data_IF_818521508953
#
_entry.id   IF_818521508953
#
_cell.length_a   1.000
_cell.length_b   1.000
_cell.length_c   1.000
_cell.angle_alpha   90.00
_cell.angle_beta   90.00
_cell.angle_gamma   90.00
#
_symmetry.space_group_name_H-M   'P 1'
#
loop_
_entity.id
_entity.type
_entity.pdbx_description
1 polymer ?
#
# COMPACT_ATOMS: atom_id res chain seq x y z
N UNK A 1 1.94 7.01 -26.40
CA UNK A 1 2.45 6.15 -25.79
C UNK A 1 2.68 6.21 -24.56
N UNK A 2 1.97 6.05 -23.34
CA UNK A 2 2.32 6.45 -21.64
C UNK A 2 3.15 4.83 -21.67
N UNK A 3 4.35 5.32 -20.86
CA UNK A 3 5.14 4.40 -20.91
C UNK A 3 4.82 3.31 -19.10
N UNK A 4 4.10 2.82 -19.24
CA UNK A 4 3.90 2.03 -17.69
C UNK A 4 4.83 1.63 -17.07
N UNK A 5 5.06 2.56 -16.43
CA UNK A 5 6.26 2.12 -14.88
C UNK A 5 5.48 1.42 -14.22
N UNK A 6 6.73 -0.06 -14.33
CA UNK A 6 5.80 -0.99 -13.30
C UNK A 6 5.92 -0.65 -12.19
N UNK A 7 5.15 -0.62 -11.18
CA UNK A 7 5.49 -0.73 -10.02
C UNK A 7 6.07 -1.62 -9.16
N UNK A 8 6.64 -1.17 -7.94
CA UNK A 8 7.26 -2.16 -7.12
C UNK A 8 6.11 -3.01 -6.76
N UNK A 9 6.40 -3.99 -5.90
CA UNK A 9 5.74 -4.72 -5.20
C UNK A 9 4.91 -4.26 -3.58
N UNK A 10 5.71 -3.91 -3.22
CA UNK A 10 5.51 -3.37 -2.04
C UNK A 10 4.57 -1.86 -2.11
N UNK A 11 4.94 -0.84 -3.16
CA UNK A 11 4.25 0.01 -3.40
C UNK A 11 2.60 -0.68 -4.06
N UNK A 12 2.39 -1.58 -4.85
CA UNK A 12 1.04 -1.98 -5.21
C UNK A 12 0.82 -2.54 -4.12
N UNK A 13 1.07 -3.24 -3.06
CA UNK A 13 0.32 -3.64 -1.94
C UNK A 13 -0.01 -2.63 -1.24
N UNK A 14 0.69 -1.67 -1.47
CA UNK A 14 0.19 -0.38 -0.11
C UNK A 14 -1.39 0.02 -0.96
N UNK A 15 -1.22 0.11 -2.29
CA UNK A 15 -2.40 0.92 -3.18
C UNK A 15 -3.44 -0.20 -2.91
N UNK A 16 -3.18 -1.48 -2.70
CA UNK A 16 -4.13 -2.25 -2.63
C UNK A 16 -4.98 -2.24 -1.16
N UNK A 17 -4.07 -2.34 -0.32
CA UNK A 17 -4.47 -1.95 0.85
C UNK A 17 -5.06 -0.55 1.32
N UNK A 18 -5.11 0.47 0.85
CA UNK A 18 -5.41 2.07 0.86
C UNK A 18 -7.25 1.70 -0.21
N UNK A 19 -7.16 1.17 -1.51
CA UNK A 19 -8.14 0.81 -1.82
C UNK A 19 -9.17 -0.09 -0.93
N UNK A 20 -9.07 -1.02 -0.16
CA UNK A 20 -9.58 -1.67 0.48
C UNK A 20 -10.17 -1.20 1.84
N UNK A 21 -9.22 -0.33 2.68
CA UNK A 21 -9.30 0.66 3.19
C UNK A 21 -10.77 1.72 3.03
N UNK A 22 -10.80 2.64 1.69
CA UNK A 22 -11.38 3.37 1.31
C UNK A 22 -12.93 2.80 0.90
N UNK A 23 -12.89 1.39 0.28
CA UNK A 23 -13.87 0.57 0.15
C UNK A 23 -14.72 0.31 1.68
N UNK A 24 -14.17 0.09 2.57
CA UNK A 24 -14.58 -0.55 4.10
C UNK A 24 -15.39 1.03 4.50
N UNK A 25 -14.73 2.01 4.47
CA UNK A 25 -15.10 3.30 4.72
C UNK A 25 -16.11 3.94 3.81
N UNK A 26 -16.39 3.81 2.37
CA UNK A 26 -17.76 4.04 2.03
C UNK A 26 -18.56 3.23 2.40
N UNK A 27 -18.54 1.96 2.87
CA UNK A 27 -19.60 1.44 2.51
C UNK A 27 -20.14 1.67 4.13
N UNK A 28 -19.10 2.12 5.37
CA UNK A 28 -19.68 2.37 6.64
C UNK A 28 -20.12 4.14 6.73
N UNK A 29 -20.40 4.59 5.83
CA UNK A 29 -20.75 5.87 5.31
C UNK A 29 -20.42 7.05 5.20
N UNK A 30 -18.96 6.85 4.90
CA UNK A 30 -17.84 7.90 4.67
C UNK A 30 -17.98 9.08 3.81
N UNK A 31 -18.87 9.95 4.56
CA UNK A 31 -19.09 11.34 3.78
C UNK A 31 -18.08 12.49 3.51
N UNK A 32 -17.27 12.37 4.34
CA UNK A 32 -15.76 13.60 4.09
C UNK A 32 -14.90 12.78 3.43
N UNK A 33 -13.86 12.29 4.04
CA UNK A 33 -12.43 11.77 3.81
C UNK A 33 -12.08 10.42 4.47
N UNK A 34 -11.23 10.12 3.81
CA UNK A 34 -10.80 8.66 4.40
C UNK A 34 -9.18 9.44 4.98
N UNK A 35 -9.16 9.63 6.33
CA UNK A 35 -7.99 10.23 7.12
C UNK A 35 -7.35 8.67 7.62
N UNK A 36 -5.73 8.72 7.68
CA UNK A 36 -4.95 7.52 8.09
C UNK A 36 -4.27 8.42 8.76
N UNK A 37 -3.85 8.16 10.14
CA UNK A 37 -1.98 8.26 10.54
C UNK A 37 -0.99 7.16 9.69
N UNK A 38 0.21 7.99 9.44
CA UNK A 38 1.54 6.94 9.14
C UNK A 38 1.50 5.58 9.99
N UNK A 39 1.32 5.88 11.37
CA UNK A 39 1.39 4.38 12.37
C UNK A 39 0.26 2.90 11.69
N UNK A 40 -0.68 3.57 10.93
CA UNK A 40 -2.09 2.73 10.35
C UNK A 40 -1.68 2.38 9.34
N UNK A 41 -1.24 3.10 8.54
CA UNK A 41 -0.25 2.71 6.88
C UNK A 41 0.99 1.68 7.37
N UNK A 42 1.71 1.93 8.43
CA UNK A 42 2.93 0.97 9.02
C UNK A 42 2.23 -0.46 9.53
N UNK A 43 1.17 -0.59 9.96
CA UNK A 43 0.76 -1.26 10.81
C UNK A 43 -0.19 -2.31 10.03
N UNK A 44 -0.85 -1.61 8.90
CA UNK A 44 -1.70 -2.61 8.07
C UNK A 44 -0.38 -2.89 6.61
N UNK A 45 0.87 -2.63 6.03
CA UNK A 45 1.81 -3.03 5.57
C UNK A 45 2.57 -4.60 6.35
N UNK A 46 2.59 -4.42 7.66
CA UNK A 46 3.33 -5.51 8.09
C UNK A 46 2.34 -6.65 8.83
N UNK A 47 1.47 -6.35 8.56
CA UNK A 47 -0.04 -7.82 8.49
C UNK A 47 0.48 -8.48 7.44
N UNK A 48 1.04 -8.06 6.11
CA UNK A 48 1.31 -8.86 4.91
C UNK A 48 2.63 -9.11 4.21
N UNK A 49 3.96 -8.67 5.72
CA UNK A 49 4.65 -8.90 5.55
C UNK A 49 5.83 -9.53 6.38
N UNK A 50 6.59 -10.77 5.94
CA UNK A 50 7.28 -11.30 7.61
C UNK A 50 8.32 -10.81 8.42
N UNK A 51 7.68 -11.20 9.64
CA UNK A 51 7.74 -10.78 10.83
C UNK A 51 9.50 -11.07 10.93
N UNK A 52 10.40 -9.85 10.64
CA UNK A 52 12.25 -9.90 10.46
C UNK A 52 12.57 -9.33 11.82
N UNK A 53 14.17 -9.00 11.80
CA UNK A 53 15.01 -9.13 12.81
C UNK A 53 15.13 -7.46 12.97
N UNK A 54 14.68 -6.34 12.08
CA UNK A 54 15.35 -5.43 11.63
C UNK A 54 13.32 -4.44 11.19
N UNK A 55 12.79 -4.31 12.40
CA UNK A 55 11.77 -3.21 12.22
C UNK A 55 11.90 -1.91 12.11
N UNK A 56 13.14 -1.65 12.28
CA UNK A 56 12.83 -0.27 12.44
C UNK A 56 13.79 0.02 10.47
N UNK A 57 14.25 -0.94 10.02
CA UNK A 57 14.48 -0.65 8.57
C UNK A 57 13.22 -0.94 7.64
N UNK A 58 12.18 -1.73 8.13
CA UNK A 58 10.81 -1.89 7.42
C UNK A 58 10.08 -0.90 7.16
N UNK A 59 10.29 0.02 8.89
CA UNK A 59 9.16 1.06 8.92
C UNK A 59 10.20 2.41 7.99
N UNK A 60 11.28 2.79 7.99
CA UNK A 60 12.16 3.26 6.80
C UNK A 60 11.53 3.17 5.46
N UNK A 61 11.64 1.54 4.87
CA UNK A 61 10.71 1.18 3.77
C UNK A 61 9.50 1.67 3.31
N UNK A 62 8.79 1.23 4.23
CA UNK A 62 7.45 1.94 4.50
C UNK A 62 6.63 3.52 4.46
N UNK A 63 7.71 4.10 4.94
CA UNK A 63 8.03 5.13 4.72
C UNK A 63 8.33 6.17 3.31
N UNK A 64 9.08 5.27 2.77
CA UNK A 64 9.66 5.43 1.40
C UNK A 64 8.81 5.26 0.37
N UNK A 65 7.85 4.30 0.65
CA UNK A 65 6.46 3.40 -0.21
C UNK A 65 5.29 4.83 -0.04
N UNK A 66 5.48 5.07 1.50
CA UNK A 66 4.57 6.09 1.20
C UNK A 66 4.39 7.10 1.04
N UNK A 67 5.66 7.90 0.73
CA UNK A 67 6.41 9.13 -0.19
C UNK A 67 5.92 9.17 -1.31
N UNK A 68 6.36 7.24 -2.13
CA UNK A 68 6.40 7.71 -3.60
C UNK A 68 4.54 7.54 -3.50
N UNK A 69 4.13 7.41 -3.34
CA UNK A 69 2.37 6.64 -3.28
C UNK A 69 1.77 8.26 -2.84
N UNK A 70 2.30 9.12 -2.44
CA UNK A 70 2.00 10.88 -2.36
C UNK A 70 2.61 11.13 -3.54
N UNK A 71 3.87 10.73 -4.43
CA UNK A 71 3.96 11.43 -5.01
C UNK A 71 3.33 10.87 -6.92
N UNK A 72 2.83 9.79 -6.39
CA UNK A 72 2.17 9.48 -7.50
C UNK A 72 0.48 10.19 -7.36
N UNK A 73 -0.04 11.26 -6.16
CA UNK A 73 -1.23 11.28 -5.75
C UNK A 73 -2.23 10.43 -5.46
N UNK A 74 -1.81 9.61 -4.92
CA UNK A 74 -2.68 8.55 -4.50
C UNK A 74 -3.39 8.83 -2.65
N UNK A 75 -2.05 9.28 -2.18
CA UNK A 75 -1.70 10.01 -0.97
C UNK A 75 -1.79 11.27 -0.87
N UNK A 76 -2.45 12.52 0.08
CA UNK A 76 -1.96 13.83 0.43
C UNK A 76 -1.89 14.18 1.91
N UNK A 77 -0.53 14.56 1.60
CA UNK A 77 -0.51 15.37 3.30
C UNK A 77 -1.23 16.15 3.45
N UNK A 78 -1.34 15.99 4.80
CA UNK A 78 -2.61 16.98 6.04
C UNK A 78 -1.44 18.30 6.32
N UNK A 79 -2.40 19.56 5.83
CA UNK A 79 -1.03 20.60 6.52
C UNK A 79 -1.33 20.80 7.62
N UNK A 80 -0.19 21.04 8.50
CA UNK A 80 -0.40 21.23 10.55
C UNK A 80 -1.21 20.03 10.88
N UNK A 81 -0.97 19.25 11.02
CA UNK A 81 -1.36 17.84 10.78
C UNK A 81 0.25 16.41 10.51
N UNK A 82 0.99 16.51 11.54
CA UNK A 82 2.38 15.89 11.21
C UNK A 82 1.70 14.10 11.51
N UNK A 83 2.45 13.22 10.54
CA UNK A 83 2.17 11.80 10.11
C UNK A 83 0.79 11.55 9.55
N UNK A 84 -0.28 12.39 9.38
CA UNK A 84 -1.43 12.25 8.60
C UNK A 84 -1.79 11.95 7.32
N UNK A 85 -2.30 11.29 6.45
CA UNK A 85 -2.72 11.26 5.13
C UNK A 85 -3.84 11.21 4.86
N UNK A 86 -4.75 11.74 3.74
CA UNK A 86 -5.43 11.70 2.95
C UNK A 86 -5.70 10.69 1.78
N UNK A 87 -6.47 9.34 2.02
CA UNK A 87 -6.26 9.12 1.00
C UNK A 87 -7.68 9.72 -0.12
N UNK A 88 -6.93 9.72 -1.36
CA UNK A 88 -7.43 9.92 -2.57
C UNK A 88 -8.23 9.44 -3.25
N UNK A 89 -9.43 9.75 -3.49
CA UNK A 89 -10.37 8.88 -4.20
C UNK A 89 -9.77 8.21 -5.57
N UNK A 90 -9.12 8.94 -6.36
CA UNK A 90 -8.37 8.61 -7.62
C UNK A 90 -8.14 7.00 -7.21
N UNK A 91 -7.47 6.92 -6.39
CA UNK A 91 -7.17 5.50 -6.29
C UNK A 91 -8.68 4.89 -6.65
N UNK A 92 -9.50 5.10 -7.06
CA UNK A 92 -10.79 3.81 -7.03
C UNK A 92 -10.79 3.40 -8.51
N UNK A 93 -10.26 4.22 -9.16
CA UNK A 93 -9.85 3.76 -10.90
C UNK A 93 -9.05 3.85 -11.27
N UNK A 94 -7.58 3.89 -10.42
CA UNK A 94 -6.31 3.55 -10.98
C UNK A 94 -6.55 1.58 -10.61
N UNK A 95 -7.00 1.36 -9.23
CA UNK A 95 -7.37 0.23 -8.64
C UNK A 95 -8.18 -0.38 -9.17
N UNK A 96 -8.73 -0.59 -10.23
CA UNK A 96 -9.86 -1.45 -10.67
C UNK A 96 -9.41 -3.25 -10.44
N UNK A 97 -10.67 -4.20 -10.94
CA UNK A 97 -10.47 -5.75 -10.74
C UNK A 97 -9.66 -6.54 -11.77
N UNK A 98 -8.81 -5.86 -12.90
CA UNK A 98 -7.92 -6.70 -13.51
C UNK A 98 -6.81 -5.76 -12.78
N UNK A 99 -6.31 -4.87 -12.24
CA UNK A 99 -5.23 -4.62 -11.41
C UNK A 99 -4.72 -5.28 -10.24
N UNK A 100 -5.94 -5.56 -9.62
CA UNK A 100 -6.35 -6.45 -8.04
C UNK A 100 -5.73 -7.68 -8.98
N UNK A 101 -6.07 -8.36 -9.81
CA UNK A 101 -5.93 -9.99 -10.04
C UNK A 101 -4.44 -10.01 -10.36
N UNK A 102 -4.18 -8.97 -11.66
CA UNK A 102 -2.27 -8.93 -11.89
C UNK A 102 -1.06 -8.79 -10.36
N UNK A 103 -2.01 -7.97 -9.57
CA UNK A 103 -2.08 -7.75 -8.05
C UNK A 103 -1.07 -9.21 -7.40
N UNK A 104 -2.87 -9.94 -7.56
CA UNK A 104 -2.42 -11.27 -6.84
C UNK A 104 -1.91 -12.27 -7.35
N UNK A 105 -1.67 -12.34 -8.88
CA UNK A 105 -0.58 -13.08 -9.58
C UNK A 105 0.70 -13.06 -9.44
N UNK A 106 1.39 -11.80 -8.51
CA UNK A 106 2.37 -11.13 -8.26
C UNK A 106 2.53 -11.59 -7.06
N UNK A 107 1.80 -11.32 -5.42
CA UNK A 107 2.13 -11.68 -4.26
C UNK A 107 1.92 -13.49 -4.71
N UNK A 108 1.35 -14.20 -5.24
CA UNK A 108 1.78 -15.44 -5.42
C UNK A 108 2.70 -15.82 -5.58
N UNK A 109 3.37 -15.43 -6.61
CA UNK A 109 5.06 -15.66 -7.25
C UNK A 109 6.03 -15.16 -5.97
N UNK A 110 5.42 -13.97 -5.60
CA UNK A 110 6.08 -13.67 -3.94
C UNK A 110 6.21 -14.37 -2.99
N UNK A 111 5.73 -14.94 -2.69
CA UNK A 111 5.29 -16.17 -1.92
C UNK A 111 5.90 -17.38 -1.98
N UNK A 112 6.12 -17.49 -3.54
CA UNK A 112 6.22 -18.61 -3.88
C UNK A 112 7.89 -18.48 -3.77
N UNK A 113 8.44 -17.51 -4.22
CA UNK A 113 9.95 -17.13 -4.12
C UNK A 113 10.37 -17.10 -2.64
N UNK A 114 9.74 -16.53 -1.97
CA UNK A 114 9.79 -16.86 -0.26
C UNK A 114 9.90 -18.03 0.50
N UNK A 115 9.04 -19.03 0.23
CA UNK A 115 9.05 -19.83 0.66
C UNK A 115 10.43 -21.04 -0.10
N UNK A 116 10.59 -20.66 -0.94
CA UNK A 116 12.03 -21.72 -1.75
C UNK A 116 12.84 -20.97 -1.23
N UNK A 117 13.02 -19.77 -0.73
CA UNK A 117 14.16 -19.04 -0.23
C UNK A 117 14.47 -19.67 1.38
N UNK A 118 13.71 -19.77 2.01
CA UNK A 118 13.54 -20.53 3.33
C UNK A 118 13.75 -22.22 3.89
N UNK A 119 13.65 -22.80 2.18
CA UNK A 119 13.95 -23.95 2.20
C UNK A 119 15.63 -24.48 1.73
N UNK A 120 16.20 -23.31 1.83
CA UNK A 120 17.44 -23.37 1.17
C UNK A 120 18.63 -22.80 1.92
N UNK A 121 17.92 -22.57 3.42
CA UNK A 121 18.69 -22.27 4.57
C UNK A 121 18.91 -22.88 5.93
#
# INVERSE_FOLDING_TARGET
LVTRRQLSFPVSLLLALLRKKLAEWDAAGGETRLILHRDDIVDLMRLFLPSGSNEARLVKQIDAHINKVVELGFLRRLRGQENRYEVQRILKAFVDAQWLSDLQSRLEAYRAHLQSKEEKE
#
